data_IF_481232708603
#
_entry.id   IF_481232708603
#
_cell.length_a   1.000
_cell.length_b   1.000
_cell.length_c   1.000
_cell.angle_alpha   90.00
_cell.angle_beta   90.00
_cell.angle_gamma   90.00
#
_symmetry.space_group_name_H-M   'P 1'
#
loop_
_entity.id
_entity.type
_entity.pdbx_description
1 polymer ?
#
# COMPACT_ATOMS: atom_id res chain seq x y z
N UNK A 1 -6.32 -20.87 15.05
CA UNK A 1 -5.66 -21.00 13.75
C UNK A 1 -5.82 -22.41 13.66
N UNK A 2 -6.36 -23.53 14.12
CA UNK A 2 -6.44 -24.88 13.89
C UNK A 2 -8.07 -25.13 13.22
N UNK A 3 -8.93 -24.39 13.75
CA UNK A 3 -10.01 -24.08 13.13
C UNK A 3 -9.94 -24.15 11.57
N UNK A 4 -8.71 -23.03 11.26
CA UNK A 4 -9.19 -22.66 9.52
C UNK A 4 -8.09 -23.74 8.83
N UNK A 5 -7.31 -24.40 9.28
CA UNK A 5 -6.00 -25.49 8.90
C UNK A 5 -7.05 -26.45 8.36
N UNK A 6 -8.24 -26.68 9.79
CA UNK A 6 -8.99 -27.94 9.49
C UNK A 6 -10.11 -27.85 8.32
N UNK A 7 -10.25 -26.21 7.57
CA UNK A 7 -11.34 -25.95 6.43
C UNK A 7 -10.85 -26.75 4.82
N UNK A 8 -11.44 -26.57 4.16
CA UNK A 8 -11.02 -26.69 2.71
C UNK A 8 -10.11 -26.23 2.24
N UNK A 9 -8.99 -26.72 1.05
CA UNK A 9 -7.70 -25.23 1.28
C UNK A 9 -8.07 -24.45 0.33
N UNK A 10 -9.25 -24.06 -0.68
CA UNK A 10 -9.87 -23.16 -1.15
C UNK A 10 -10.63 -22.02 -0.06
N UNK A 11 -11.12 -22.33 0.56
CA UNK A 11 -11.44 -21.41 1.83
C UNK A 11 -10.26 -21.16 2.99
N UNK A 12 -9.69 -22.24 3.08
CA UNK A 12 -8.70 -21.65 3.50
C UNK A 12 -7.92 -20.31 3.08
N UNK A 13 -7.62 -20.49 1.30
CA UNK A 13 -6.84 -19.38 0.88
C UNK A 13 -7.52 -18.24 0.40
N UNK A 14 -8.90 -18.20 0.57
CA UNK A 14 -9.73 -17.43 0.62
C UNK A 14 -9.81 -16.50 2.03
N UNK A 15 -10.08 -17.06 2.79
CA UNK A 15 -9.91 -16.61 4.25
C UNK A 15 -8.25 -15.53 4.17
N UNK A 16 -7.13 -16.35 3.93
CA UNK A 16 -6.57 -15.80 3.82
C UNK A 16 -6.19 -14.50 2.95
N UNK A 17 -6.78 -14.67 1.82
CA UNK A 17 -6.65 -13.22 1.02
C UNK A 17 -7.74 -12.60 1.77
N UNK A 18 -8.85 -12.56 2.41
CA UNK A 18 -9.91 -11.77 3.25
C UNK A 18 -8.69 -11.05 4.41
N UNK A 19 -7.78 -11.85 5.10
CA UNK A 19 -7.28 -11.30 5.73
C UNK A 19 -6.66 -10.27 5.56
N UNK A 20 -5.63 -10.54 4.29
CA UNK A 20 -4.56 -9.44 3.84
C UNK A 20 -5.63 -8.29 3.02
N UNK A 21 -6.48 -8.08 2.99
CA UNK A 21 -7.43 -6.97 2.56
C UNK A 21 -8.19 -6.17 3.66
N UNK A 22 -8.18 -6.83 4.69
CA UNK A 22 -8.75 -6.01 5.68
C UNK A 22 -9.49 -7.10 6.74
N UNK A 23 -10.17 -6.41 7.63
CA UNK A 23 -11.65 -6.98 8.67
C UNK A 23 -12.73 -7.74 7.70
N UNK A 24 -13.57 -6.93 6.63
CA UNK A 24 -14.18 -6.90 5.80
C UNK A 24 -13.66 -6.99 4.28
N UNK A 25 -14.62 -7.54 3.52
CA UNK A 25 -14.54 -7.67 2.02
C UNK A 25 -16.09 -8.06 1.11
N UNK A 26 -15.97 -7.44 -0.05
CA UNK A 26 -17.44 -7.89 -0.54
C UNK A 26 -16.49 -9.07 -1.41
N UNK A 27 -17.83 -10.31 -1.47
CA UNK A 27 -17.73 -11.60 -2.42
C UNK A 27 -16.98 -11.06 -3.49
N UNK A 28 -17.73 -10.58 -4.39
CA UNK A 28 -17.45 -10.29 -5.78
C UNK A 28 -15.73 -9.61 -6.08
N UNK A 29 -15.58 -8.99 -5.04
CA UNK A 29 -13.67 -8.17 -4.81
C UNK A 29 -12.85 -9.97 -4.52
N UNK A 30 -13.62 -10.47 -3.56
CA UNK A 30 -12.87 -11.91 -3.24
C UNK A 30 -12.37 -12.88 -4.57
N UNK A 31 -13.57 -12.74 -5.03
CA UNK A 31 -13.67 -13.49 -6.48
C UNK A 31 -12.90 -13.26 -7.44
N UNK A 32 -12.75 -11.91 -7.73
CA UNK A 32 -11.48 -11.23 -8.45
C UNK A 32 -10.06 -11.96 -8.06
N UNK A 33 -9.68 -11.69 -6.77
CA UNK A 33 -7.91 -11.71 -6.40
C UNK A 33 -8.22 -13.66 -6.57
N UNK A 34 -9.36 -14.48 -6.34
CA UNK A 34 -9.28 -16.12 -6.57
C UNK A 34 -9.15 -16.25 -8.27
N UNK A 35 -9.75 -15.33 -9.48
CA UNK A 35 -9.52 -15.82 -10.65
C UNK A 35 -8.21 -15.96 -10.96
N UNK A 36 -7.16 -15.22 -10.66
CA UNK A 36 -5.96 -15.04 -11.52
C UNK A 36 -5.22 -16.29 -10.89
N UNK A 37 -5.16 -16.65 -9.33
CA UNK A 37 -4.28 -17.81 -8.84
C UNK A 37 -5.23 -19.34 -9.66
N UNK A 38 -5.84 -19.43 -10.63
CA UNK A 38 -5.75 -21.09 -11.64
C UNK A 38 -4.58 -22.14 -11.51
N UNK A 39 -3.07 -21.13 -11.33
CA UNK A 39 -1.68 -21.90 -11.06
C UNK A 39 -1.48 -21.99 -9.51
N UNK A 40 -1.86 -23.36 -9.14
CA UNK A 40 -1.64 -23.65 -7.82
C UNK A 40 -0.25 -23.69 -8.05
N UNK A 41 1.02 -23.03 -7.36
CA UNK A 41 2.37 -23.96 -6.41
C UNK A 41 2.14 -24.68 -5.52
N UNK A 42 2.76 -26.22 -6.51
CA UNK A 42 2.32 -27.73 -5.82
C UNK A 42 3.99 -27.62 -5.30
N UNK A 43 4.18 -27.00 -3.75
CA UNK A 43 5.41 -26.93 -2.90
C UNK A 43 5.76 -28.82 -3.20
N UNK A 44 4.95 -29.90 -3.60
CA UNK A 44 5.73 -31.13 -3.63
C UNK A 44 6.14 -31.36 -4.73
N UNK A 45 5.84 -30.82 -6.21
CA UNK A 45 6.39 -30.99 -7.42
C UNK A 45 7.18 -30.25 -7.77
N UNK A 46 7.12 -28.83 -7.70
CA UNK A 46 8.08 -27.65 -8.36
C UNK A 46 8.13 -27.58 -9.96
N UNK A 47 6.52 -27.75 -9.91
CA UNK A 47 5.90 -27.61 -11.66
C UNK A 47 4.48 -26.73 -11.53
N UNK A 48 4.16 -25.64 -12.37
CA UNK A 48 2.96 -25.07 -12.67
C UNK A 48 2.61 -25.83 -13.73
N UNK A 49 1.07 -26.68 -12.96
CA UNK A 49 0.00 -27.09 -13.98
C UNK A 49 -0.99 -26.29 -13.63
N UNK A 50 -1.43 -25.59 -14.88
CA UNK A 50 -3.03 -25.02 -15.44
C UNK A 50 -4.19 -26.20 -14.83
N UNK A 51 -4.89 -25.81 -13.93
CA UNK A 51 -6.30 -26.58 -13.34
C UNK A 51 -7.21 -26.51 -14.24
N UNK A 52 -7.55 -28.07 -14.66
CA UNK A 52 -8.49 -27.76 -15.96
C UNK A 52 -9.52 -26.69 -15.64
N UNK A 53 -9.77 -26.69 -16.56
CA UNK A 53 -11.10 -25.77 -16.67
C UNK A 53 -12.95 -26.51 -16.35
N UNK A 54 -13.30 -26.52 -15.08
CA UNK A 54 -14.30 -27.06 -14.72
C UNK A 54 -14.42 -25.55 -13.95
N UNK A 55 -16.19 -25.52 -15.05
CA UNK A 55 -16.80 -24.41 -14.88
C UNK A 55 -18.13 -24.22 -13.74
N UNK A 56 -17.39 -25.19 -13.24
CA UNK A 56 -18.15 -25.28 -11.80
C UNK A 56 -17.72 -24.05 -10.25
N UNK A 57 -16.44 -23.77 -10.26
CA UNK A 57 -15.51 -23.36 -9.58
C UNK A 57 -16.10 -22.22 -8.87
N UNK A 58 -17.65 -21.20 -9.08
CA UNK A 58 -17.36 -19.84 -9.31
C UNK A 58 -18.16 -19.70 -7.38
N UNK A 59 -18.40 -20.95 -6.70
CA UNK A 59 -18.32 -20.49 -5.06
C UNK A 59 -17.32 -20.44 -4.42
N UNK A 60 -17.21 -18.94 -3.73
CA UNK A 60 -16.55 -19.21 -2.82
C UNK A 60 -17.08 -19.34 -1.19
N UNK A 61 -15.80 -20.92 -0.97
CA UNK A 61 -15.91 -21.81 -0.45
C UNK A 61 -16.24 -21.23 1.74
N UNK A 62 -16.25 -19.63 1.34
CA UNK A 62 -16.57 -18.98 2.96
C UNK A 62 -18.22 -19.52 3.67
N UNK A 63 -18.60 -19.95 2.93
CA UNK A 63 -19.96 -20.54 3.89
C UNK A 63 -19.27 -21.65 5.04
N UNK A 64 -18.26 -22.28 4.74
CA UNK A 64 -18.04 -23.01 5.85
C UNK A 64 -17.24 -22.26 6.56
N UNK A 65 -16.11 -21.33 6.42
CA UNK A 65 -16.05 -19.92 7.46
C UNK A 65 -16.77 -19.79 8.06
N UNK A 66 -18.52 -19.27 7.91
CA UNK A 66 -19.25 -19.32 8.48
C UNK A 66 -19.73 -20.08 9.40
N UNK A 67 -20.28 -21.00 8.95
CA UNK A 67 -20.46 -22.19 9.62
C UNK A 67 -19.88 -22.42 11.18
N UNK A 68 -18.50 -22.69 10.83
CA UNK A 68 -17.73 -22.75 11.46
C UNK A 68 -17.20 -21.81 13.13
N UNK A 69 -17.97 -20.09 12.35
CA UNK A 69 -18.12 -19.18 13.06
C UNK A 69 -17.13 -18.19 13.24
N UNK A 70 -16.19 -18.36 12.21
CA UNK A 70 -15.00 -17.72 11.95
C UNK A 70 -15.13 -16.42 10.95
N UNK A 71 -16.49 -16.16 10.19
CA UNK A 71 -17.06 -14.61 9.66
C UNK A 71 -17.95 -15.11 9.49
N UNK A 72 -18.83 -13.71 9.28
CA UNK A 72 -19.73 -13.85 9.36
C UNK A 72 -20.27 -12.74 7.62
N UNK A 73 -21.55 -13.28 7.39
CA UNK A 73 -22.16 -13.19 6.10
C UNK A 73 -23.46 -11.97 5.98
N UNK A 74 -22.49 -10.86 5.72
CA UNK A 74 -24.65 -9.89 5.72
C UNK A 74 -24.32 -9.14 3.67
N UNK A 75 -25.23 -10.23 3.25
CA UNK A 75 -26.15 -10.06 1.99
C UNK A 75 -24.50 -10.90 0.82
N UNK A 76 -23.74 -9.91 0.25
CA UNK A 76 -22.33 -10.66 -0.31
C UNK A 76 -21.24 -9.99 0.19
N UNK A 77 -21.24 -9.43 1.65
CA UNK A 77 -20.19 -9.37 2.29
C UNK A 77 -19.38 -9.98 3.47
N UNK A 78 -18.61 -9.97 3.61
CA UNK A 78 -17.52 -11.46 4.66
C UNK A 78 -17.11 -10.36 5.60
N UNK A 79 -17.65 -10.98 7.02
CA UNK A 79 -16.88 -9.90 7.81
C UNK A 79 -16.09 -11.05 8.84
N UNK A 80 -14.59 -10.78 9.27
CA UNK A 80 -14.07 -11.43 10.45
C UNK A 80 -14.96 -11.44 11.58
N UNK A 81 -15.43 -12.46 12.71
CA UNK A 81 -16.52 -12.30 13.47
C UNK A 81 -15.65 -11.79 14.57
N UNK A 82 -14.32 -11.88 14.74
CA UNK A 82 -12.89 -11.25 16.05
C UNK A 82 -11.93 -10.97 15.21
N UNK A 83 -11.39 -10.03 15.66
CA UNK A 83 -9.89 -9.14 14.83
C UNK A 83 -8.75 -9.85 15.10
N UNK A 84 -9.33 -11.44 16.32
CA UNK A 84 -7.59 -12.21 16.34
C UNK A 84 -7.94 -13.50 15.42
N UNK A 85 -9.25 -13.75 14.73
CA UNK A 85 -9.19 -14.51 13.40
C UNK A 85 -8.15 -14.07 12.56
N UNK A 86 -8.86 -12.47 11.83
CA UNK A 86 -7.90 -12.19 11.12
C UNK A 86 -6.58 -12.36 11.81
N UNK A 87 -5.64 -11.99 12.44
CA UNK A 87 -4.67 -11.92 12.73
C UNK A 87 -4.20 -13.42 12.93
N UNK A 88 -5.17 -14.12 13.48
CA UNK A 88 -4.80 -16.13 13.29
C UNK A 88 -4.54 -16.47 11.45
N UNK A 89 -5.67 -16.42 10.97
CA UNK A 89 -5.49 -16.01 9.25
C UNK A 89 -4.18 -14.97 8.54
N UNK A 90 -4.18 -14.09 8.94
CA UNK A 90 -2.74 -13.47 8.58
C UNK A 90 -1.51 -13.95 8.89
N UNK A 91 -1.11 -14.65 10.11
CA UNK A 91 -0.39 -15.24 9.99
C UNK A 91 0.20 -16.53 9.61
N UNK A 92 -0.84 -17.04 9.40
CA UNK A 92 -0.74 -18.62 8.55
C UNK A 92 0.00 -18.21 7.24
N UNK A 93 0.04 -17.25 6.89
CA UNK A 93 0.75 -16.69 5.50
C UNK A 93 2.25 -16.89 5.98
N UNK A 94 3.45 -17.62 5.12
CA UNK A 94 5.02 -17.33 5.31
C UNK A 94 5.17 -16.06 4.70
N UNK A 95 6.32 -15.69 5.36
CA UNK A 95 6.56 -13.81 5.44
C UNK A 95 6.85 -14.11 3.47
N UNK A 96 7.59 -14.52 3.28
CA UNK A 96 7.70 -14.96 1.35
C UNK A 96 6.50 -14.68 0.82
N UNK A 97 5.44 -15.20 1.25
CA UNK A 97 4.03 -15.36 0.80
C UNK A 97 3.46 -14.46 0.79
N UNK A 98 3.29 -13.67 1.72
CA UNK A 98 2.51 -12.43 2.50
C UNK A 98 3.07 -11.30 1.30
N UNK A 99 4.04 -11.30 1.56
CA UNK A 99 4.24 -10.07 0.05
C UNK A 99 4.19 -10.00 -1.45
N UNK A 100 3.91 -11.46 -1.63
CA UNK A 100 3.76 -11.96 -3.40
C UNK A 100 1.98 -11.54 -3.22
N UNK A 101 1.05 -12.08 -1.71
CA UNK A 101 0.01 -11.96 -1.96
C UNK A 101 -0.22 -10.62 -2.35
N UNK A 102 0.06 -9.84 -1.38
CA UNK A 102 -0.07 -8.32 -1.48
C UNK A 102 0.16 -7.46 -2.61
N UNK A 103 1.24 -8.26 -3.41
CA UNK A 103 1.47 -7.50 -4.87
C UNK A 103 0.35 -7.91 -5.83
N UNK A 104 -0.21 -9.24 -5.29
CA UNK A 104 -0.93 -9.70 -6.13
C UNK A 104 -2.63 -8.96 -5.87
N UNK A 105 -3.26 -9.00 -4.46
CA UNK A 105 -3.96 -7.97 -4.47
C UNK A 105 -4.08 -6.43 -5.29
N UNK A 106 -2.98 -6.18 -5.17
CA UNK A 106 -2.32 -4.68 -5.51
C UNK A 106 -3.20 -4.59 -6.93
N UNK A 107 -2.07 -5.65 -7.70
CA UNK A 107 -1.87 -5.50 -9.10
C UNK A 107 -3.92 -5.94 -10.01
N UNK A 108 -3.83 -6.71 -8.72
CA UNK A 108 -5.42 -7.19 -9.30
C UNK A 108 -6.74 -6.37 -9.12
N UNK A 109 -6.86 -5.15 -8.47
CA UNK A 109 -7.37 -4.44 -8.03
C UNK A 109 -7.27 -3.40 -9.50
N UNK A 110 -6.26 -2.63 -9.73
CA UNK A 110 -5.78 -2.08 -11.00
C UNK A 110 -6.32 -2.85 -12.31
N UNK A 111 -6.46 -3.69 -12.18
CA UNK A 111 -6.65 -4.45 -13.29
C UNK A 111 -7.94 -4.03 -14.22
N UNK A 112 -8.79 -4.34 -13.00
CA UNK A 112 -10.31 -4.59 -12.90
C UNK A 112 -10.46 -3.38 -12.59
N UNK A 113 -10.69 -2.56 -11.83
CA UNK A 113 -11.43 -0.82 -11.65
C UNK A 113 -10.90 -0.05 -12.61
N UNK A 114 -11.83 0.56 -13.19
CA UNK A 114 -11.88 1.68 -14.50
C UNK A 114 -11.07 2.92 -13.99
N UNK A 115 -10.39 3.53 -14.73
CA UNK A 115 -9.58 4.87 -14.74
C UNK A 115 -10.43 5.72 -14.23
N UNK A 116 -11.46 5.92 -13.61
CA UNK A 116 -12.41 6.45 -13.23
C UNK A 116 -12.56 6.32 -11.93
N UNK A 117 -12.67 5.08 -11.21
CA UNK A 117 -12.62 4.39 -10.00
C UNK A 117 -11.51 4.35 -9.25
N UNK A 118 -10.46 4.15 -9.77
CA UNK A 118 -9.06 4.23 -9.80
C UNK A 118 -8.87 5.00 -7.70
N UNK A 119 -9.47 6.07 -8.40
CA UNK A 119 -9.22 7.24 -7.24
C UNK A 119 -9.82 7.01 -5.69
N UNK A 120 -11.24 6.03 -5.67
CA UNK A 120 -12.00 5.44 -4.58
C UNK A 120 -11.21 4.51 -4.19
N UNK A 121 -10.22 3.51 -5.02
CA UNK A 121 -9.76 2.61 -4.58
C UNK A 121 -8.25 2.72 -4.08
N UNK A 122 -7.54 4.22 -4.47
CA UNK A 122 -6.66 4.34 -4.21
C UNK A 122 -5.52 4.08 -3.00
N UNK A 123 -5.82 4.45 -1.72
CA UNK A 123 -5.15 3.94 -0.67
C UNK A 123 -5.31 2.39 -0.64
N UNK A 124 -6.50 1.99 -0.71
CA UNK A 124 -6.28 0.02 -0.48
C UNK A 124 -5.51 -0.43 -1.54
N UNK A 125 -4.95 0.28 -2.81
CA UNK A 125 -4.52 -0.48 -3.64
C UNK A 125 -2.68 -0.24 -2.90
N UNK A 126 -2.88 1.10 -2.76
CA UNK A 126 -1.53 1.44 -2.95
C UNK A 126 -1.09 0.87 -1.28
N UNK A 127 -1.65 0.78 -0.49
CA UNK A 127 -1.86 0.21 1.11
C UNK A 127 -1.25 -1.25 1.03
N UNK A 128 -1.74 -1.96 -0.13
CA UNK A 128 -1.40 -3.43 -0.72
C UNK A 128 -0.49 -3.78 -1.40
N UNK A 129 0.37 -2.85 -2.66
CA UNK A 129 1.45 -2.95 -2.94
C UNK A 129 2.37 -2.37 -2.28
N UNK A 130 2.52 -1.19 -1.26
CA UNK A 130 3.23 -0.82 -0.29
C UNK A 130 4.04 -2.16 0.30
N UNK A 131 2.96 -3.17 1.06
CA UNK A 131 3.19 -4.65 1.69
C UNK A 131 3.92 -5.52 1.22
N UNK A 132 3.81 -5.47 -0.49
CA UNK A 132 3.83 -6.56 -1.71
C UNK A 132 5.38 -5.58 -2.67
N UNK A 133 5.91 -4.25 -1.63
CA UNK A 133 7.01 -3.78 -2.35
C UNK A 133 8.31 -4.51 -2.88
N UNK A 134 8.42 -5.71 -1.33
CA UNK A 134 9.89 -6.40 -2.05
C UNK A 134 9.67 -6.94 -2.93
N UNK A 135 8.85 -7.68 -2.89
CA UNK A 135 8.30 -8.27 -4.08
C UNK A 135 8.65 -8.43 -6.12
N UNK A 136 8.68 -6.43 -5.50
CA UNK A 136 8.73 -5.97 -7.29
C UNK A 136 10.41 -5.98 -7.61
N UNK A 137 10.96 -6.35 -8.05
CA UNK A 137 12.10 -6.55 -8.61
C UNK A 137 12.54 -5.43 -9.91
N UNK A 138 11.64 -5.80 -10.97
CA UNK A 138 11.72 -4.33 -12.21
C UNK A 138 11.40 -2.75 -11.70
N UNK A 139 11.89 -2.34 -12.74
CA UNK A 139 12.03 -0.81 -12.55
C UNK A 139 10.60 -0.23 -12.60
N UNK A 140 10.51 -0.69 -13.21
CA UNK A 140 8.74 -0.23 -14.04
C UNK A 140 8.10 -0.50 -13.05
N UNK A 141 7.73 -1.56 -12.18
CA UNK A 141 6.72 -1.51 -11.32
C UNK A 141 7.19 -0.89 -10.31
N UNK A 142 8.44 -0.81 -9.84
CA UNK A 142 8.82 0.24 -9.04
C UNK A 142 8.21 1.59 -8.95
N UNK A 143 8.42 2.45 -10.07
CA UNK A 143 8.13 3.29 -10.75
C UNK A 143 6.48 3.64 -10.65
N UNK A 144 5.94 2.82 -11.08
CA UNK A 144 4.36 2.36 -11.26
C UNK A 144 4.16 2.56 -9.51
N UNK A 145 4.62 2.17 -8.79
CA UNK A 145 4.27 1.92 -7.16
C UNK A 145 4.79 3.21 -6.70
N UNK A 146 5.72 3.90 -7.45
CA UNK A 146 6.58 5.13 -6.79
C UNK A 146 4.99 6.66 -6.92
N UNK A 147 4.44 6.25 -8.49
CA UNK A 147 3.40 7.06 -8.98
C UNK A 147 2.04 7.00 -8.36
N UNK A 148 1.60 6.03 -7.90
CA UNK A 148 0.62 5.54 -7.08
C UNK A 148 0.86 6.41 -5.24
N UNK A 149 1.89 5.90 -4.72
CA UNK A 149 2.29 6.78 -3.96
C UNK A 149 1.72 8.00 -3.87
N UNK A 150 2.61 9.03 -5.03
CA UNK A 150 2.77 10.17 -5.05
C UNK A 150 0.85 10.72 -5.33
N UNK A 151 -0.10 9.96 -5.58
CA UNK A 151 -0.81 10.26 -6.35
C UNK A 151 -1.90 10.21 -5.15
N UNK A 152 -1.77 9.25 -3.68
CA UNK A 152 -1.69 8.65 -2.85
C UNK A 152 -1.61 10.07 -1.48
N UNK A 153 -0.31 10.27 -1.49
CA UNK A 153 -0.13 11.37 -0.57
C UNK A 153 -0.42 12.59 -1.01
N UNK A 154 -1.33 13.11 -2.07
CA UNK A 154 -1.48 14.28 -2.99
C UNK A 154 -3.21 14.38 -2.46
N UNK A 155 -3.84 13.31 -2.54
CA UNK A 155 -5.07 13.17 -2.05
C UNK A 155 -5.24 13.29 -0.42
N UNK A 156 -3.94 12.51 0.17
CA UNK A 156 -4.30 12.80 1.81
C UNK A 156 -3.74 13.84 2.17
N UNK A 157 -2.51 15.06 1.23
CA UNK A 157 -2.71 16.17 1.38
C UNK A 157 -4.12 17.18 1.53
N UNK A 158 -4.68 16.66 0.51
CA UNK A 158 -5.82 17.30 0.20
C UNK A 158 -7.19 17.71 0.96
N UNK A 159 -7.02 15.95 2.00
CA UNK A 159 -7.59 16.21 3.32
C UNK A 159 -6.93 15.96 4.65
N UNK A 160 -6.09 16.87 4.52
CA UNK A 160 -5.16 17.69 5.53
C UNK A 160 -4.85 16.12 5.97
N UNK A 161 -4.59 15.22 6.04
CA UNK A 161 -3.91 13.81 6.80
C UNK A 161 -2.64 14.24 6.59
N UNK A 162 -1.60 14.87 7.06
CA UNK A 162 -0.45 14.93 6.89
C UNK A 162 0.37 14.00 7.08
N UNK A 163 0.41 12.91 8.40
CA UNK A 163 1.01 11.91 8.50
C UNK A 163 0.85 10.72 7.76
N UNK A 164 -0.57 10.60 7.11
CA UNK A 164 -0.57 9.58 6.17
C UNK A 164 -0.11 9.77 4.82
N UNK A 165 0.00 11.20 4.43
CA UNK A 165 0.65 11.97 3.00
C UNK A 165 2.20 11.60 2.96
N UNK A 166 2.77 11.87 4.47
CA UNK A 166 4.27 11.72 4.71
C UNK A 166 4.71 10.05 4.17
N UNK A 167 4.05 9.57 4.79
CA UNK A 167 3.94 7.69 4.85
C UNK A 167 3.63 7.05 3.04
N UNK A 168 2.81 8.00 2.38
CA UNK A 168 3.41 7.37 1.10
C UNK A 168 3.86 8.18 0.18
N UNK A 169 4.61 9.06 0.75
CA UNK A 169 5.37 10.12 -0.48
C UNK A 169 6.60 9.18 0.09
N UNK A 170 6.84 8.92 1.67
CA UNK A 170 8.53 8.09 1.96
C UNK A 170 8.69 6.74 1.44
N UNK A 171 7.05 6.06 1.47
CA UNK A 171 7.63 4.98 0.20
C UNK A 171 7.48 5.09 -1.18
N UNK A 172 6.79 6.04 -1.64
CA UNK A 172 6.90 6.30 -3.33
C UNK A 172 8.77 6.57 -3.14
N UNK A 173 9.16 7.60 -2.36
CA UNK A 173 10.72 7.66 -2.50
C UNK A 173 11.83 6.57 -2.25
N UNK A 174 11.37 5.50 -1.26
CA UNK A 174 12.15 4.28 -1.06
C UNK A 174 11.62 3.60 -2.25
N UNK A 175 11.07 3.56 -3.76
CA UNK A 175 11.25 2.81 -5.03
C UNK A 175 12.13 3.38 -5.74
N UNK A 176 12.38 4.79 -5.26
CA UNK A 176 13.39 5.22 -6.35
C UNK A 176 14.90 4.51 -5.96
N UNK A 177 15.03 4.16 -7.07
CA UNK A 177 16.65 3.61 -7.79
C UNK A 177 17.60 4.55 -8.25
N UNK A 178 19.21 4.38 -8.23
CA UNK A 178 19.70 4.87 -8.89
C UNK A 178 19.68 5.93 -9.79
N UNK A 179 20.07 7.04 -10.46
CA UNK A 179 19.56 7.66 -11.83
C UNK A 179 17.93 8.36 -12.33
N UNK A 180 17.32 7.92 -10.59
CA UNK A 180 15.72 8.45 -11.33
C UNK A 180 15.95 9.90 -11.08
N UNK A 181 16.48 10.91 -11.33
CA UNK A 181 16.07 12.13 -11.32
C UNK A 181 16.08 12.38 -13.35
N UNK A 182 17.25 11.69 -13.39
CA UNK A 182 17.66 12.05 -15.17
C UNK A 182 16.24 11.60 -15.70
N UNK A 183 16.01 10.51 -15.43
CA UNK A 183 14.87 9.47 -16.00
C UNK A 183 13.42 9.97 -15.61
N UNK A 184 13.31 9.99 -14.76
CA UNK A 184 12.06 10.15 -13.86
C UNK A 184 12.14 11.67 -13.06
N UNK A 185 12.70 13.02 -13.60
CA UNK A 185 12.46 13.76 -13.15
C UNK A 185 11.56 14.82 -12.63
N UNK A 186 10.31 14.77 -12.98
CA UNK A 186 8.87 15.16 -12.73
C UNK A 186 8.57 14.48 -11.40
N UNK A 187 8.55 12.90 -11.24
CA UNK A 187 8.15 12.27 -10.26
C UNK A 187 9.04 12.81 -8.66
N UNK A 188 10.42 12.04 -9.33
CA UNK A 188 11.12 12.62 -8.18
C UNK A 188 11.14 14.35 -7.22
N UNK A 189 11.40 15.39 -8.14
CA UNK A 189 10.30 16.47 -8.08
C UNK A 189 9.37 16.13 -7.19
N UNK A 190 8.33 16.24 -7.23
CA UNK A 190 6.77 15.76 -7.12
C UNK A 190 6.74 15.40 -5.91
N UNK A 191 7.73 14.01 -5.56
CA UNK A 191 7.78 13.19 -4.35
C UNK A 191 8.58 13.61 -3.28
N UNK A 192 9.58 14.26 -3.56
CA UNK A 192 10.34 14.72 -2.40
C UNK A 192 9.91 16.36 -2.16
N UNK A 193 8.94 17.23 -3.06
CA UNK A 193 8.77 18.27 -2.67
C UNK A 193 7.28 18.42 -1.87
N UNK A 194 6.33 17.13 -2.51
CA UNK A 194 5.32 17.10 -1.81
C UNK A 194 5.94 16.72 -0.30
N UNK A 195 6.98 15.66 0.24
CA UNK A 195 7.48 14.95 1.14
C UNK A 195 7.78 16.04 2.43
N UNK A 196 8.67 17.09 1.71
CA UNK A 196 8.99 17.91 2.31
C UNK A 196 7.86 19.44 3.04
N UNK A 197 6.98 19.44 2.16
CA UNK A 197 5.39 19.88 3.05
C UNK A 197 5.11 19.28 3.57
N UNK A 198 4.44 18.07 3.62
CA UNK A 198 3.53 17.01 4.86
C UNK A 198 4.27 16.75 5.90
N UNK A 199 6.34 16.83 5.79
CA UNK A 199 6.76 16.59 6.90
C UNK A 199 6.89 18.55 8.03
N UNK A 200 6.59 19.23 7.30
CA UNK A 200 6.57 20.59 7.69
C UNK A 200 5.39 20.49 8.37
N UNK A 201 4.24 20.35 7.78
CA UNK A 201 2.66 20.30 8.27
C UNK A 201 2.90 19.47 9.87
N UNK A 202 3.45 18.38 9.94
CA UNK A 202 3.39 17.35 11.07
C UNK A 202 5.03 17.81 12.62
N UNK A 203 6.02 18.94 11.77
CA UNK A 203 6.94 19.29 12.39
C UNK A 203 7.99 18.51 12.75
N UNK A 204 8.41 17.64 11.87
CA UNK A 204 9.15 16.61 11.45
C UNK A 204 10.76 17.64 10.89
N UNK A 205 11.18 18.58 11.64
CA UNK A 205 12.08 19.36 10.74
C UNK A 205 13.47 18.80 10.04
N UNK A 206 13.85 17.80 10.53
CA UNK A 206 14.97 16.81 10.44
C UNK A 206 14.50 16.23 8.94
N UNK A 207 13.52 15.98 8.99
CA UNK A 207 12.72 15.49 7.35
C UNK A 207 12.74 16.17 6.34
N UNK A 208 12.24 17.31 6.77
CA UNK A 208 12.35 18.49 5.47
C UNK A 208 13.69 19.04 5.57
N UNK A 209 14.44 19.09 5.99
CA UNK A 209 15.22 19.35 5.63
C UNK A 209 16.27 18.24 5.13
N UNK A 210 16.21 17.65 4.88
CA UNK A 210 16.71 16.24 4.48
C UNK A 210 16.12 15.99 2.72
N UNK A 211 14.32 16.58 2.42
CA UNK A 211 14.09 16.41 1.40
C UNK A 211 14.06 17.40 0.11
N UNK A 212 13.93 18.87 1.40
CA UNK A 212 14.83 20.05 0.56
C UNK A 212 15.64 19.72 0.17
N UNK A 213 16.89 19.32 0.71
CA UNK A 213 18.30 18.79 0.20
C UNK A 213 18.47 18.56 -0.84
N UNK A 214 17.99 17.39 -1.06
CA UNK A 214 17.77 16.58 -2.00
C UNK A 214 17.07 17.69 -3.23
N UNK A 215 16.04 17.65 -3.35
CA UNK A 215 15.83 18.99 -4.42
C UNK A 215 16.42 20.07 -4.73
N UNK A 216 17.20 21.60 -3.67
CA UNK A 216 17.85 21.70 -4.02
C UNK A 216 19.38 21.55 -4.55
N UNK A 217 19.40 19.65 -4.92
CA UNK A 217 20.25 19.64 -5.08
C UNK A 217 20.44 19.56 -6.48
N UNK A 218 19.64 18.81 -6.83
CA UNK A 218 19.03 17.75 -7.96
C UNK A 218 18.29 18.55 -9.04
N UNK A 219 17.76 19.03 -8.42
CA UNK A 219 16.30 19.88 -9.63
C UNK A 219 17.32 21.18 -10.61
N UNK A 220 16.98 21.17 -11.73
CA UNK A 220 17.53 21.81 -13.02
C UNK A 220 17.30 23.14 -13.00
N UNK A 221 16.75 24.19 -12.17
CA UNK A 221 16.19 25.04 -12.31
C UNK A 221 15.90 25.95 -11.32
N UNK A 222 15.83 27.41 -10.63
CA UNK A 222 15.12 28.21 -9.75
C UNK A 222 13.97 27.57 -9.42
N UNK A 223 13.02 28.01 -10.38
CA UNK A 223 11.33 27.73 -10.81
C UNK A 223 11.25 26.09 -9.84
N UNK A 224 12.08 25.02 -10.01
CA UNK A 224 11.42 24.10 -9.24
C UNK A 224 12.04 24.26 -7.93
N UNK A 225 13.26 24.86 -7.57
CA UNK A 225 13.38 24.76 -6.26
C UNK A 225 12.80 25.91 -4.93
N UNK A 226 11.72 26.69 -6.18
CA UNK A 226 11.19 27.82 -5.33
C UNK A 226 9.85 27.22 -4.29
N UNK A 227 9.40 26.29 -4.54
CA UNK A 227 8.69 25.61 -3.43
C UNK A 227 9.46 25.04 -2.40
N UNK A 228 10.97 24.34 -2.62
CA UNK A 228 11.08 23.91 -1.31
C UNK A 228 11.73 25.00 -0.40
N UNK A 229 12.47 25.89 -1.20
CA UNK A 229 12.84 27.00 -0.54
C UNK A 229 12.16 27.83 0.93
N UNK A 230 10.74 27.91 -0.11
CA UNK A 230 9.61 28.54 1.02
C UNK A 230 9.08 27.49 2.03
N UNK A 231 9.55 26.52 1.59
CA UNK A 231 9.22 25.48 2.67
C UNK A 231 10.11 25.19 3.95
N UNK A 232 11.43 25.50 3.36
CA UNK A 232 12.62 25.95 4.28
C UNK A 232 12.82 26.92 5.61
N UNK A 233 12.31 27.94 4.77
CA UNK A 233 12.18 29.50 5.23
C UNK A 233 10.79 29.50 6.80
N UNK A 234 9.97 28.76 5.83
CA UNK A 234 9.12 28.38 7.20
C UNK A 234 9.19 27.93 8.15
N UNK A 235 10.26 26.91 7.89
CA UNK A 235 10.37 25.63 8.78
C UNK A 235 11.28 26.55 9.99
N UNK A 236 12.50 26.87 9.21
CA UNK A 236 13.49 27.90 10.12
C UNK A 236 12.58 29.01 11.11
N UNK A 237 12.07 29.40 10.75
CA UNK A 237 11.16 30.82 11.23
C UNK A 237 10.27 30.01 12.74
N UNK A 238 9.81 28.81 12.00
CA UNK A 238 8.22 27.88 13.29
C UNK A 238 9.83 27.22 14.33
N UNK A 239 11.14 26.75 13.88
CA UNK A 239 11.86 26.51 14.84
C UNK A 239 12.36 27.36 15.69
N UNK A 240 13.03 28.98 15.11
CA UNK A 240 13.45 30.08 15.95
C UNK A 240 12.36 30.47 17.00
N UNK A 241 10.90 30.38 16.57
CA UNK A 241 9.81 30.71 17.44
C UNK A 241 9.98 29.73 18.65
N UNK A 242 9.82 28.32 18.11
CA UNK A 242 9.63 27.37 19.56
C UNK A 242 11.25 27.51 20.57
N UNK A 243 12.39 27.58 19.99
CA UNK A 243 13.08 28.09 20.37
C UNK A 243 13.29 29.44 21.74
N UNK A 244 12.67 30.75 21.11
CA UNK A 244 12.59 31.44 22.28
C UNK A 244 11.62 31.55 23.04
N UNK A 245 10.69 30.75 23.08
CA UNK A 245 9.25 30.18 23.91
C UNK A 245 9.81 29.12 25.31
N UNK A 246 11.32 28.86 24.56
CA UNK A 246 11.93 28.04 26.23
C UNK A 246 12.73 28.61 26.55
N UNK A 247 13.08 29.95 26.56
CA UNK A 247 14.03 30.62 27.03
C UNK A 247 13.48 31.60 28.41
N UNK A 248 11.95 31.64 28.45
CA UNK A 248 11.33 32.19 29.21
C UNK A 248 10.28 32.06 30.20
N UNK A 249 10.58 30.16 30.63
CA UNK A 249 10.00 29.44 31.37
C UNK A 249 11.10 29.21 32.30
N UNK A 250 12.59 29.31 32.38
CA UNK A 250 13.28 29.12 33.63
C UNK A 250 13.76 30.59 34.23
#
# INVERSE_FOLDING_TARGET
ADKIRQLPIRCQYAIKLLACVGSKCNESILKLFMREEEFVYDNRSGKKRKKSDDSNNQFLMLDFAVVEGLLQKEGRNYTFAHDQIQHAAYSLIPEDERVRLHTHIGKSILRYVSDDEVDDVLFLVVDQLNRGAAFLEEEEEKMELAMLNLKAGEKAMSLATFLISASYLKAGISMLCENQWEKHYDLCLQLYSLYAEAEYCIGHFQEVGYATGVVIKEAKSFENKLRVYAILIKSLAAQKKAAGCNTHRL
#
